data_IF_205871406542
#
_entry.id   IF_205871406542
#
_cell.length_a   1.000
_cell.length_b   1.000
_cell.length_c   1.000
_cell.angle_alpha   90.00
_cell.angle_beta   90.00
_cell.angle_gamma   90.00
#
_symmetry.space_group_name_H-M   'P 1'
#
loop_
_entity.id
_entity.type
_entity.pdbx_description
1 polymer ?
#
# COMPACT_ATOMS: atom_id res chain seq x y z
N UNK A 1 22.60 40.73 -15.67
CA UNK A 1 22.23 40.17 -13.90
C UNK A 1 22.81 38.69 -14.01
N UNK A 2 23.94 39.06 -12.95
CA UNK A 2 24.32 38.12 -12.40
C UNK A 2 23.81 36.93 -11.22
N UNK A 3 24.32 35.37 -11.55
CA UNK A 3 23.36 34.46 -10.90
C UNK A 3 23.66 34.66 -9.45
N UNK A 4 22.78 34.44 -8.52
CA UNK A 4 23.04 34.50 -6.94
C UNK A 4 23.44 33.01 -6.61
N UNK A 5 24.82 33.27 -6.08
CA UNK A 5 25.52 32.14 -5.37
C UNK A 5 24.42 31.17 -4.53
N UNK A 6 24.52 30.51 -4.47
CA UNK A 6 23.99 29.67 -3.30
C UNK A 6 22.68 28.54 -3.48
N UNK A 7 21.82 28.65 -5.00
CA UNK A 7 20.77 28.14 -4.99
C UNK A 7 21.41 27.12 -6.09
N UNK A 8 21.76 26.14 -5.92
CA UNK A 8 21.41 24.66 -6.71
C UNK A 8 19.89 23.94 -6.45
N UNK A 9 19.78 23.71 -7.45
CA UNK A 9 18.73 22.64 -7.57
C UNK A 9 17.38 23.12 -7.35
N UNK A 10 16.29 23.44 -8.01
CA UNK A 10 14.50 23.24 -7.69
C UNK A 10 15.05 21.76 -8.05
N UNK A 11 14.90 20.87 -7.38
CA UNK A 11 14.28 19.57 -7.14
C UNK A 11 12.93 18.67 -7.22
N UNK A 12 12.31 19.17 -8.20
CA UNK A 12 11.04 18.21 -8.33
C UNK A 12 11.41 16.91 -7.62
N UNK A 13 10.19 16.51 -6.34
CA UNK A 13 10.28 15.37 -5.83
C UNK A 13 10.69 14.88 -4.67
N UNK A 14 10.01 15.25 -3.38
CA UNK A 14 10.18 14.72 -2.53
C UNK A 14 9.47 13.31 -2.13
N UNK A 15 10.52 12.27 -2.72
CA UNK A 15 10.96 10.85 -2.36
C UNK A 15 11.62 10.55 -1.92
N UNK A 16 11.23 10.58 -0.18
CA UNK A 16 12.32 10.35 0.43
C UNK A 16 12.20 8.17 0.56
N UNK A 17 12.96 7.98 -0.60
CA UNK A 17 13.17 6.75 -0.37
C UNK A 17 14.69 6.18 -0.12
N UNK A 18 15.08 5.65 0.87
CA UNK A 18 16.07 4.97 0.79
C UNK A 18 17.78 4.49 0.95
N UNK A 19 17.69 5.63 1.92
CA UNK A 19 19.50 5.51 2.47
C UNK A 19 19.12 5.10 3.74
N UNK A 20 18.44 4.05 4.12
CA UNK A 20 18.53 3.68 5.07
C UNK A 20 19.14 2.20 5.53
N UNK A 21 19.00 1.72 3.83
CA UNK A 21 19.28 0.12 4.12
C UNK A 21 20.70 -0.08 4.73
N UNK A 22 21.92 1.15 4.50
CA UNK A 22 22.86 0.26 5.35
C UNK A 22 22.75 0.99 6.76
N UNK A 23 22.21 1.25 7.48
CA UNK A 23 21.98 1.49 8.60
C UNK A 23 21.19 0.18 9.50
N UNK A 24 22.54 -0.39 10.53
CA UNK A 24 22.53 -1.49 11.36
C UNK A 24 21.62 -0.41 12.78
N UNK A 25 21.63 0.67 13.27
CA UNK A 25 20.93 1.37 14.05
C UNK A 25 19.81 1.87 14.18
N UNK A 26 19.53 1.94 12.78
CA UNK A 26 17.72 2.33 12.11
C UNK A 26 16.85 0.56 12.08
N UNK A 27 17.44 -0.14 11.61
CA UNK A 27 16.96 -1.45 11.95
C UNK A 27 16.69 -1.96 13.30
N UNK A 28 17.71 -1.86 14.00
CA UNK A 28 17.41 -1.73 15.77
C UNK A 28 16.38 -0.85 16.14
N UNK A 29 16.28 0.48 15.60
CA UNK A 29 15.10 1.33 16.07
C UNK A 29 14.08 0.80 15.33
N UNK A 30 13.70 0.29 14.55
CA UNK A 30 12.30 -0.54 13.93
C UNK A 30 11.91 -1.45 14.33
N UNK A 31 12.91 -2.18 14.47
CA UNK A 31 12.92 -3.57 15.75
C UNK A 31 12.11 -3.73 17.20
N UNK A 32 12.82 -2.42 17.96
CA UNK A 32 12.34 -1.67 18.96
C UNK A 32 10.95 -1.16 18.98
N UNK A 33 10.67 -0.41 18.27
CA UNK A 33 9.24 0.28 17.87
C UNK A 33 8.23 -0.33 17.65
N UNK A 34 8.43 -1.81 16.55
CA UNK A 34 7.44 -2.90 15.95
C UNK A 34 6.74 -3.77 17.52
N UNK A 35 7.95 -3.75 18.28
CA UNK A 35 7.96 -4.71 19.16
C UNK A 35 6.80 -3.92 20.29
N UNK A 36 7.12 -2.35 20.36
CA UNK A 36 6.28 -1.83 21.36
C UNK A 36 5.11 -1.26 20.69
N UNK A 37 4.95 -1.44 19.09
CA UNK A 37 3.65 -1.35 18.73
C UNK A 37 2.42 -2.44 18.77
N UNK A 38 3.15 -3.72 19.15
CA UNK A 38 2.17 -5.21 19.29
C UNK A 38 1.73 -4.61 21.13
N UNK A 39 2.54 -4.28 21.63
CA UNK A 39 1.62 -4.36 23.21
C UNK A 39 1.05 -3.29 23.25
N UNK A 40 0.83 -2.10 22.15
CA UNK A 40 0.24 -1.05 22.10
C UNK A 40 -1.42 -1.60 21.37
N UNK A 41 -1.32 -2.64 20.46
CA UNK A 41 -1.86 -2.86 19.22
C UNK A 41 -3.51 -2.67 20.18
N UNK A 42 -4.33 -1.74 19.85
CA UNK A 42 -6.03 -2.55 20.10
C UNK A 42 -6.62 -3.47 20.00
N UNK A 43 -7.47 -3.68 20.96
CA UNK A 43 -7.90 -5.60 20.36
C UNK A 43 -8.98 -5.51 19.30
N UNK A 44 -9.31 -4.43 18.84
CA UNK A 44 -10.73 -4.47 17.72
C UNK A 44 -9.91 -2.96 16.81
N UNK A 45 -9.13 -2.81 16.17
CA UNK A 45 -8.75 -1.58 15.46
C UNK A 45 -9.74 -1.82 14.54
N UNK A 46 -10.04 -0.35 14.23
CA UNK A 46 -10.63 0.51 13.16
C UNK A 46 -9.95 -0.17 11.93
N UNK A 47 -11.17 -0.49 11.28
CA UNK A 47 -11.01 -1.02 9.73
C UNK A 47 -12.01 -0.31 8.85
N UNK A 48 -11.69 1.00 7.69
CA UNK A 48 -12.75 1.32 6.84
C UNK A 48 -13.35 -0.17 6.33
N UNK A 49 -14.71 0.65 5.99
CA UNK A 49 -15.98 -0.31 5.50
C UNK A 49 -15.50 -0.84 4.51
N UNK A 50 -15.13 -0.46 3.80
CA UNK A 50 -14.64 -0.86 2.00
C UNK A 50 -13.36 -1.70 2.32
N UNK A 51 -12.46 -2.00 3.13
CA UNK A 51 -11.11 -2.08 3.21
C UNK A 51 -10.86 -3.80 3.12
N UNK A 52 -10.26 -4.45 3.02
CA UNK A 52 -9.97 -6.28 3.36
C UNK A 52 -10.58 -6.06 4.92
N UNK A 53 -11.29 -7.02 5.35
CA UNK A 53 -11.69 -6.99 7.06
C UNK A 53 -12.63 -6.13 7.25
N UNK A 54 -13.21 -5.34 6.34
CA UNK A 54 -14.06 -4.17 6.52
C UNK A 54 -15.66 -4.57 6.53
N UNK A 55 -16.60 -4.05 7.24
CA UNK A 55 -17.65 -4.64 7.24
C UNK A 55 -18.92 -4.48 5.55
N UNK A 56 -18.35 -3.47 4.38
CA UNK A 56 -18.72 -3.66 3.63
C UNK A 56 -17.83 -4.29 2.48
N UNK A 57 -16.61 -4.64 2.85
CA UNK A 57 -15.67 -5.48 1.81
C UNK A 57 -16.11 -6.01 0.61
N UNK A 58 -16.82 -7.13 0.53
CA UNK A 58 -17.33 -8.16 -0.51
C UNK A 58 -19.18 -7.47 -0.44
N UNK A 59 -19.58 -6.45 -0.52
CA UNK A 59 -21.24 -6.48 -0.58
C UNK A 59 -21.46 -6.19 -1.98
N UNK A 60 -20.42 -5.55 -2.85
CA UNK A 60 -20.96 -5.65 -4.06
C UNK A 60 -19.65 -6.24 -4.96
N UNK A 61 -19.21 -7.50 -5.04
CA UNK A 61 -18.34 -7.44 -5.97
C UNK A 61 -19.07 -8.30 -7.20
N UNK A 62 -18.51 -7.69 -8.02
CA UNK A 62 -19.03 -8.29 -9.85
C UNK A 62 -19.17 -9.73 -10.01
N UNK A 63 -20.41 -10.17 -10.31
CA UNK A 63 -20.77 -11.01 -11.06
C UNK A 63 -19.45 -11.67 -11.75
N UNK A 64 -18.71 -12.99 -11.69
CA UNK A 64 -17.94 -13.52 -12.12
C UNK A 64 -18.22 -13.92 -13.49
N UNK A 65 -17.57 -13.51 -14.25
CA UNK A 65 -17.82 -13.87 -15.86
C UNK A 65 -17.33 -15.48 -16.23
N UNK A 66 -18.91 -15.58 -16.29
CA UNK A 66 -19.11 -17.57 -16.38
C UNK A 66 -19.36 -17.55 -18.13
N UNK A 67 -18.40 -17.65 -19.22
CA UNK A 67 -18.15 -17.81 -20.38
C UNK A 67 -19.34 -19.03 -20.69
N UNK A 68 -20.56 -19.24 -21.29
CA UNK A 68 -21.14 -20.13 -20.81
C UNK A 68 -20.83 -21.32 -22.41
N UNK A 69 -20.40 -22.31 -21.58
CA UNK A 69 -20.14 -23.74 -22.45
C UNK A 69 -20.07 -23.32 -23.93
N UNK A 70 -19.63 -24.11 -24.86
CA UNK A 70 -19.89 -24.05 -26.58
C UNK A 70 -21.30 -24.96 -26.44
N UNK A 71 -22.19 -23.70 -27.12
CA UNK A 71 -23.36 -24.76 -27.84
C UNK A 71 -23.17 -25.67 -28.65
N UNK A 72 -23.37 -26.77 -28.53
CA UNK A 72 -23.04 -27.66 -30.14
C UNK A 72 -24.25 -27.08 -30.96
N UNK A 73 -23.53 -26.70 -32.14
CA UNK A 73 -24.70 -26.29 -33.43
C UNK A 73 -24.68 -27.11 -33.79
N UNK A 74 -25.83 -27.71 -33.75
CA UNK A 74 -26.83 -28.83 -34.44
C UNK A 74 -26.62 -28.22 -35.95
N UNK A 75 -26.11 -28.71 -37.14
CA UNK A 75 -25.89 -28.50 -38.51
C UNK A 75 -27.27 -29.64 -38.86
N UNK A 76 -28.46 -29.58 -38.92
CA UNK A 76 -29.25 -30.31 -39.81
C UNK A 76 -28.64 -30.00 -41.25
#
# INVERSE_FOLDING_TARGET
>A
MSPIPGIKGFVTNWRLEDDLDANSDAQALLTETEKLLESWKHPDPYTPPTAPGGSKFERNLPSPVLDPPPHPVNRH
#
